data_IF_442880475635
#
_entry.id   IF_442880475635
#
_cell.length_a   1.000
_cell.length_b   1.000
_cell.length_c   1.000
_cell.angle_alpha   90.00
_cell.angle_beta   90.00
_cell.angle_gamma   90.00
#
_symmetry.space_group_name_H-M   'P 1'
#
loop_
_entity.id
_entity.type
_entity.pdbx_description
1 polymer ?
#
# COMPACT_ATOMS: atom_id res chain seq x y z
N UNK A 1 1.61 32.17 -5.17
CA UNK A 1 1.61 31.64 -4.17
C UNK A 1 0.60 30.11 -3.87
N UNK A 2 -0.20 30.28 -4.58
CA UNK A 2 -1.34 28.60 -4.72
C UNK A 2 -0.72 27.67 -5.15
N UNK A 3 -0.01 27.98 -6.30
CA UNK A 3 0.78 26.45 -7.24
C UNK A 3 1.71 25.57 -6.22
N UNK A 4 2.72 26.39 -5.94
CA UNK A 4 4.06 25.56 -5.37
C UNK A 4 3.50 24.63 -4.08
N UNK A 5 2.61 24.97 -3.14
CA UNK A 5 1.95 23.86 -2.09
C UNK A 5 1.48 22.88 -2.46
N UNK A 6 0.64 22.85 -3.71
CA UNK A 6 0.25 21.60 -4.52
C UNK A 6 0.73 20.76 -4.97
N UNK A 7 2.03 21.44 -5.67
CA UNK A 7 2.98 20.31 -6.00
C UNK A 7 4.14 20.14 -5.57
N UNK A 8 4.56 20.62 -4.16
CA UNK A 8 5.39 20.44 -3.16
C UNK A 8 4.58 19.10 -2.02
N UNK A 9 2.67 19.06 -2.43
CA UNK A 9 1.85 18.11 -1.72
C UNK A 9 1.87 16.55 -2.12
N UNK A 10 1.91 17.29 -3.59
CA UNK A 10 1.91 15.77 -4.44
C UNK A 10 3.18 14.83 -4.38
N UNK A 11 4.25 15.80 -4.60
CA UNK A 11 5.83 15.04 -4.54
C UNK A 11 6.20 14.57 -2.90
N UNK A 12 5.44 15.24 -2.21
CA UNK A 12 5.72 14.69 -0.52
C UNK A 12 4.98 13.53 -0.06
N UNK A 13 3.73 13.57 -1.51
CA UNK A 13 3.16 12.08 -1.42
C UNK A 13 3.40 11.00 -1.43
N UNK A 14 3.87 11.67 -3.05
CA UNK A 14 4.74 10.43 -4.26
C UNK A 14 5.62 9.86 -3.51
N UNK A 15 6.62 10.32 -3.14
CA UNK A 15 7.97 10.45 -2.19
C UNK A 15 7.93 9.15 -1.10
N UNK A 16 6.80 9.63 -0.31
CA UNK A 16 6.36 8.39 1.02
C UNK A 16 5.90 7.59 0.50
N UNK A 17 4.77 7.53 -0.50
CA UNK A 17 4.43 6.20 -0.88
C UNK A 17 5.47 5.46 -1.13
N UNK A 18 6.04 5.85 -2.17
CA UNK A 18 7.39 5.54 -3.07
C UNK A 18 8.37 4.88 -2.34
N UNK A 19 8.79 5.62 -1.34
CA UNK A 19 10.26 5.28 -0.12
C UNK A 19 9.28 3.60 0.51
N UNK A 20 7.93 3.86 1.05
CA UNK A 20 7.61 3.10 2.12
C UNK A 20 6.87 1.59 1.08
N UNK A 21 7.06 1.87 -0.29
CA UNK A 21 6.84 0.66 -0.75
C UNK A 21 7.92 -0.46 -1.19
N UNK A 22 8.77 0.76 -1.16
CA UNK A 22 9.99 0.05 -1.60
C UNK A 22 11.02 -0.58 -0.46
N UNK A 23 10.95 0.08 0.96
CA UNK A 23 11.45 -0.41 1.92
C UNK A 23 10.17 -1.91 2.21
N UNK A 24 8.93 -1.94 2.34
CA UNK A 24 8.20 -2.90 2.45
C UNK A 24 8.77 -4.13 1.40
N UNK A 25 8.74 -4.00 0.41
CA UNK A 25 9.56 -4.85 -0.56
C UNK A 25 10.80 -5.35 -0.63
N UNK A 26 11.37 -4.53 0.06
CA UNK A 26 12.99 -5.05 0.15
C UNK A 26 13.07 -5.86 1.84
N UNK A 27 11.79 -5.40 2.00
CA UNK A 27 11.91 -6.41 3.45
C UNK A 27 11.51 -7.82 3.34
N UNK A 28 10.58 -8.03 2.18
CA UNK A 28 9.76 -9.26 1.74
C UNK A 28 10.86 -10.05 0.70
N UNK A 29 11.33 -9.13 -0.17
CA UNK A 29 12.66 -10.03 -0.83
C UNK A 29 13.58 -10.29 -0.39
N UNK A 30 14.37 -9.63 0.81
CA UNK A 30 14.99 -10.06 2.48
C UNK A 30 14.76 -11.63 2.83
N UNK A 31 13.30 -11.17 2.81
CA UNK A 31 13.06 -12.57 3.77
C UNK A 31 12.68 -13.69 2.83
N UNK A 32 12.69 -13.73 1.95
CA UNK A 32 12.20 -14.64 0.53
C UNK A 32 13.72 -15.41 0.08
N UNK A 33 14.65 -14.85 0.12
CA UNK A 33 16.20 -15.13 0.18
C UNK A 33 16.28 -15.66 1.33
N UNK A 34 16.28 -15.47 2.77
CA UNK A 34 16.48 -15.74 3.96
C UNK A 34 16.20 -17.48 4.27
N UNK A 35 14.77 -17.70 3.81
CA UNK A 35 13.70 -18.39 4.19
C UNK A 35 13.41 -19.24 3.26
N UNK A 36 13.55 -19.25 2.01
CA UNK A 36 12.62 -19.72 0.69
C UNK A 36 10.83 -19.53 1.05
N UNK A 37 10.63 -20.33 0.20
CA UNK A 37 8.85 -20.20 0.26
C UNK A 37 8.36 -20.86 1.55
N UNK A 38 7.41 -20.49 2.46
CA UNK A 38 7.04 -21.39 3.74
C UNK A 38 6.01 -22.37 3.30
N UNK A 39 6.69 -23.59 3.67
CA UNK A 39 5.92 -24.71 3.21
C UNK A 39 4.23 -25.28 4.46
N UNK A 40 5.12 -24.52 5.39
CA UNK A 40 4.40 -24.69 7.11
C UNK A 40 3.25 -23.33 7.42
N UNK A 41 2.30 -23.77 8.22
CA UNK A 41 1.54 -22.66 8.69
C UNK A 41 1.87 -21.96 9.55
N UNK A 42 3.12 -22.55 9.98
CA UNK A 42 3.87 -21.47 11.06
C UNK A 42 4.70 -20.57 10.50
N UNK A 43 5.48 -21.07 9.26
CA UNK A 43 6.25 -20.18 8.48
C UNK A 43 4.82 -18.77 7.87
N UNK A 44 4.28 -19.33 7.47
CA UNK A 44 3.03 -18.59 6.71
C UNK A 44 2.48 -17.48 7.47
N UNK A 45 2.74 -18.41 9.18
CA UNK A 45 2.16 -16.96 10.02
C UNK A 45 3.55 -15.84 10.36
N UNK A 46 4.51 -16.40 10.38
CA UNK A 46 6.22 -15.43 10.35
C UNK A 46 5.94 -14.56 9.08
N UNK A 47 6.13 -15.08 8.12
CA UNK A 47 5.69 -13.83 7.03
C UNK A 47 4.60 -13.04 7.56
N UNK A 48 3.50 -13.66 6.97
CA UNK A 48 2.36 -12.44 8.13
C UNK A 48 2.71 -11.01 8.46
N UNK A 49 3.60 -12.09 10.17
CA UNK A 49 4.22 -10.97 10.77
C UNK A 49 5.66 -9.72 10.36
N UNK A 50 6.08 -10.11 9.29
CA UNK A 50 7.24 -9.93 8.71
C UNK A 50 6.62 -8.50 8.02
N UNK A 51 5.34 -9.04 6.98
CA UNK A 51 4.47 -8.25 6.37
C UNK A 51 3.93 -6.83 7.15
N UNK A 52 2.76 -7.71 8.31
CA UNK A 52 2.33 -6.28 8.81
C UNK A 52 3.61 -5.43 9.55
N UNK A 53 5.13 -5.84 9.89
CA UNK A 53 6.08 -4.51 10.58
C UNK A 53 6.27 -3.92 8.96
N UNK A 54 6.50 -4.69 7.43
CA UNK A 54 6.52 -4.04 6.54
C UNK A 54 5.23 -2.98 6.05
N UNK A 55 3.93 -3.14 6.78
CA UNK A 55 3.15 -2.25 6.61
C UNK A 55 3.15 -1.02 7.48
N UNK A 56 3.83 -1.38 9.01
CA UNK A 56 3.68 -0.52 9.92
C UNK A 56 4.52 0.75 9.24
N UNK A 57 5.92 0.40 8.64
CA UNK A 57 6.63 0.97 8.27
C UNK A 57 6.18 1.77 7.29
N UNK A 58 5.52 1.04 6.05
CA UNK A 58 5.26 2.01 4.75
C UNK A 58 4.22 3.40 5.25
N UNK A 59 3.45 2.67 5.83
CA UNK A 59 2.43 3.55 6.37
C UNK A 59 3.01 4.50 7.12
N UNK A 60 4.06 4.14 7.87
CA UNK A 60 4.47 5.37 9.06
C UNK A 60 5.12 6.53 7.92
N UNK A 61 6.11 6.04 7.04
CA UNK A 61 6.79 7.01 6.12
C UNK A 61 5.86 7.71 5.29
N UNK A 62 4.80 7.32 4.72
CA UNK A 62 3.81 8.06 4.08
C UNK A 62 2.73 9.00 4.62
N UNK A 63 2.53 8.58 5.93
CA UNK A 63 1.90 9.74 7.06
C UNK A 63 3.25 10.79 7.64
N UNK A 64 4.17 10.16 7.66
CA UNK A 64 5.08 11.34 7.61
C UNK A 64 5.45 12.72 7.02
N UNK A 65 5.53 12.28 5.41
CA UNK A 65 6.00 13.02 4.13
C UNK A 65 4.58 13.76 4.20
N UNK A 66 3.29 13.40 4.22
CA UNK A 66 1.77 13.99 4.13
C UNK A 66 1.59 14.81 5.13
N UNK A 67 1.67 14.37 6.56
CA UNK A 67 1.64 15.25 7.29
C UNK A 67 2.21 16.95 7.70
N UNK A 68 3.39 16.60 7.17
CA UNK A 68 4.61 17.59 7.39
C UNK A 68 4.44 18.62 6.46
N UNK A 69 3.27 18.55 5.28
CA UNK A 69 2.74 19.05 4.11
C UNK A 69 1.90 20.20 5.03
N UNK A 70 0.72 18.93 5.19
CA UNK A 70 -0.71 19.11 5.02
C UNK A 70 -0.73 19.88 6.79
N UNK A 71 -0.07 19.98 7.81
CA UNK A 71 -0.20 20.49 9.17
C UNK A 71 0.54 22.25 8.79
N UNK A 72 0.76 22.37 7.70
CA UNK A 72 1.13 23.82 7.24
C UNK A 72 0.13 24.70 6.70
N UNK A 73 -0.87 23.80 6.35
CA UNK A 73 -2.37 24.29 5.76
C UNK A 73 -3.75 24.20 7.16
N UNK A 74 -3.38 23.41 7.72
CA UNK A 74 -4.35 22.63 8.92
C UNK A 74 -3.03 22.47 10.26
N UNK A 75 -3.07 23.62 10.94
CA UNK A 75 -1.94 23.48 12.16
C UNK A 75 -2.83 22.70 13.12
N UNK A 76 -3.60 22.80 13.24
CA UNK A 76 -4.15 21.85 14.60
C UNK A 76 -4.22 20.51 13.41
N UNK A 77 -4.30 19.69 13.12
CA UNK A 77 -4.11 17.98 12.31
C UNK A 77 -2.89 17.46 13.33
N UNK A 78 -3.56 16.95 13.96
CA UNK A 78 -2.83 15.89 15.37
C UNK A 78 -2.19 14.87 14.66
N UNK A 79 -1.21 13.97 14.69
CA UNK A 79 0.46 13.94 14.13
C UNK A 79 0.09 12.44 14.35
N UNK A 80 -0.35 12.17 15.83
CA UNK A 80 -1.08 10.65 16.54
C UNK A 80 -2.12 10.21 15.91
N UNK A 81 -2.68 10.82 15.48
CA UNK A 81 -4.35 10.28 14.99
C UNK A 81 -3.73 10.65 13.20
N UNK A 82 -3.65 11.47 12.87
CA UNK A 82 -3.23 10.90 11.08
C UNK A 82 -2.40 9.91 10.81
N UNK A 83 -1.08 9.54 11.83
CA UNK A 83 0.08 8.56 11.65
C UNK A 83 -0.80 7.25 12.32
N UNK A 84 -1.80 7.13 12.97
CA UNK A 84 -2.15 5.75 13.41
C UNK A 84 -3.45 5.22 12.39
N UNK A 85 -4.44 6.06 12.11
CA UNK A 85 -5.35 5.97 11.24
C UNK A 85 -4.50 5.76 9.61
N UNK A 86 -3.56 6.20 9.35
CA UNK A 86 -3.07 6.09 7.93
C UNK A 86 -2.16 4.65 8.34
N UNK A 87 -1.57 4.14 9.40
CA UNK A 87 -0.95 3.21 9.35
C UNK A 87 -1.46 1.69 9.52
N UNK A 88 -2.58 2.04 10.50
CA UNK A 88 -3.83 0.84 10.45
C UNK A 88 -4.11 0.40 9.19
N UNK A 89 -4.69 1.42 8.37
CA UNK A 89 -5.06 0.89 7.01
C UNK A 89 -4.52 0.55 6.16
N UNK A 90 -2.66 0.90 6.07
CA UNK A 90 -1.90 -0.03 5.28
C UNK A 90 -1.63 -1.71 6.06
N UNK A 91 -1.89 -1.45 7.52
CA UNK A 91 -1.30 -3.12 8.05
C UNK A 91 -2.78 -3.43 7.74
N UNK A 92 -3.64 -3.17 7.96
CA UNK A 92 -5.06 -3.85 7.21
C UNK A 92 -5.15 -3.99 5.60
N UNK A 93 -4.10 -3.15 4.71
CA UNK A 93 -4.13 -3.72 3.37
C UNK A 93 -3.19 -4.81 2.91
N UNK A 94 -2.18 -4.93 4.08
CA UNK A 94 -1.55 -5.88 3.92
C UNK A 94 -2.35 -7.36 4.34
N UNK A 95 -3.00 -7.52 5.37
CA UNK A 95 -3.92 -8.62 6.05
C UNK A 95 -4.56 -8.89 4.51
N UNK A 96 -5.09 -8.11 4.23
CA UNK A 96 -6.08 -8.49 3.36
C UNK A 96 -5.98 -8.71 1.97
N UNK A 97 -4.55 -8.72 1.87
CA UNK A 97 -3.59 -9.21 0.80
C UNK A 97 -2.91 -10.65 0.81
N UNK A 98 -2.72 -10.94 2.08
CA UNK A 98 -2.00 -12.05 2.53
C UNK A 98 -3.15 -13.18 3.39
N UNK A 99 -4.34 -12.74 3.81
CA UNK A 99 -5.35 -14.01 4.31
C UNK A 99 -5.35 -14.80 3.07
N UNK A 100 -5.88 -14.39 2.06
CA UNK A 100 -6.07 -15.45 1.02
C UNK A 100 -5.02 -16.89 0.40
N UNK A 101 -4.12 -16.38 0.69
CA UNK A 101 -2.73 -17.40 1.08
C UNK A 101 -3.04 -18.13 1.64
N UNK A 102 -3.66 -18.05 2.98
CA UNK A 102 -3.57 -19.14 3.83
C UNK A 102 -4.40 -20.14 3.22
N UNK A 103 -5.52 -19.99 2.95
CA UNK A 103 -6.64 -20.83 1.72
C UNK A 103 -5.79 -22.04 0.37
N UNK A 104 -4.66 -21.29 -0.10
CA UNK A 104 -3.92 -22.24 -0.87
C UNK A 104 -2.87 -23.07 0.04
N UNK A 105 -2.59 -24.34 -1.06
CA UNK A 105 -1.48 -25.01 -0.44
C UNK A 105 -0.72 -25.67 -1.28
N UNK A 106 0.24 -26.21 -1.04
CA UNK A 106 1.49 -26.51 -2.05
C UNK A 106 2.61 -25.62 -2.52
N UNK A 107 3.37 -25.66 -2.89
CA UNK A 107 4.40 -24.94 -3.36
C UNK A 107 4.69 -23.69 -3.72
N UNK A 108 3.29 -23.49 -4.94
CA UNK A 108 2.83 -22.40 -5.41
C UNK A 108 1.74 -21.64 -4.78
N UNK A 109 1.66 -21.39 -3.06
CA UNK A 109 0.75 -21.05 -2.08
C UNK A 109 0.67 -19.26 -2.37
N UNK A 110 1.45 -18.45 -1.60
CA UNK A 110 1.82 -17.89 -1.81
C UNK A 110 1.88 -17.03 -3.15
N UNK A 111 2.63 -17.79 -3.72
CA UNK A 111 3.26 -17.20 -5.36
C UNK A 111 1.50 -17.05 -6.16
N UNK A 112 0.47 -17.86 -5.97
CA UNK A 112 -0.59 -17.54 -6.46
C UNK A 112 -1.35 -16.81 -6.05
N UNK A 113 -0.81 -16.08 -5.06
CA UNK A 113 -1.41 -14.47 -4.55
C UNK A 113 -0.35 -13.35 -5.19
N UNK A 114 0.76 -13.87 -5.43
CA UNK A 114 2.08 -12.48 -5.72
C UNK A 114 2.69 -13.01 -6.73
N UNK A 115 3.06 -14.16 -7.46
CA UNK A 115 3.26 -14.29 -8.55
C UNK A 115 2.28 -13.73 -10.05
N UNK A 116 2.78 -12.84 -10.70
CA UNK A 116 2.40 -12.01 -12.17
C UNK A 116 1.56 -13.82 -13.13
N UNK A 117 1.55 -15.20 -12.45
CA UNK A 117 1.61 -16.35 -12.85
C UNK A 117 -0.02 -17.01 -13.26
N UNK A 118 0.20 -17.56 -14.66
CA UNK A 118 -1.27 -18.65 -14.63
C UNK A 118 -2.77 -18.22 -14.52
N UNK A 119 -2.86 -16.79 -14.33
CA UNK A 119 -3.96 -16.40 -14.58
C UNK A 119 -4.27 -15.76 -15.67
N UNK A 120 -5.34 -16.03 -16.35
CA UNK A 120 -5.22 -14.72 -17.82
C UNK A 120 -4.52 -13.32 -17.40
N UNK A 121 -4.19 -12.41 -18.13
CA UNK A 121 -3.09 -11.60 -17.88
C UNK A 121 -4.08 -10.04 -17.02
N UNK A 122 -5.43 -10.32 -18.20
CA UNK A 122 -6.45 -9.53 -17.56
C UNK A 122 -7.49 -9.85 -16.14
N UNK A 123 -7.13 -10.90 -15.90
CA UNK A 123 -8.07 -10.71 -14.51
C UNK A 123 -6.74 -10.66 -13.32
N UNK A 124 -5.16 -10.51 -13.61
CA UNK A 124 -4.36 -9.91 -12.70
C UNK A 124 -4.47 -8.70 -12.97
N UNK A 125 -4.55 -7.79 -14.17
CA UNK A 125 -4.62 -6.33 -14.55
C UNK A 125 -6.20 -5.98 -13.27
N UNK A 126 -6.83 -6.50 -13.69
CA UNK A 126 -8.55 -6.30 -13.19
C UNK A 126 -8.11 -6.68 -11.46
N UNK A 127 -7.67 -7.30 -10.94
CA UNK A 127 -7.41 -7.43 -9.50
C UNK A 127 -6.36 -6.98 -9.02
N UNK A 128 -5.49 -6.14 -9.52
CA UNK A 128 -4.43 -4.93 -9.34
C UNK A 128 -5.59 -3.59 -8.90
N UNK A 129 -6.38 -3.10 -9.83
CA UNK A 129 -7.19 -1.94 -9.57
C UNK A 129 -7.92 -2.19 -8.58
N UNK A 130 -8.70 -3.61 -8.58
CA UNK A 130 -9.66 -3.43 -7.31
C UNK A 130 -9.38 -3.40 -6.55
N UNK A 131 -8.02 -4.37 -6.14
CA UNK A 131 -7.54 -4.25 -4.51
C UNK A 131 -6.51 -2.51 -4.87
N UNK A 132 -5.98 -2.12 -5.60
CA UNK A 132 -5.34 -0.84 -5.09
C UNK A 132 -7.05 0.10 -4.65
N UNK A 133 -8.21 0.11 -5.36
CA UNK A 133 -9.28 0.73 -5.41
C UNK A 133 -9.77 0.20 -3.29
N UNK A 134 -9.64 -0.98 -3.53
CA UNK A 134 -9.86 -0.89 -1.62
C UNK A 134 -9.02 -0.88 -1.24
N UNK A 135 -7.32 -0.30 -1.60
CA UNK A 135 -6.48 0.01 -0.32
C UNK A 135 -6.41 1.26 -0.28
N UNK A 136 -6.66 1.84 -0.80
CA UNK A 136 -7.08 3.29 -1.32
C UNK A 136 -8.56 3.98 -0.78
N UNK A 137 -9.41 3.21 -0.39
CA UNK A 137 -11.01 3.38 0.41
C UNK A 137 -10.22 3.30 1.87
N UNK A 138 -9.88 2.27 2.34
CA UNK A 138 -9.12 2.05 3.46
C UNK A 138 -8.33 3.38 4.02
N UNK A 139 -7.61 3.50 3.35
CA UNK A 139 -6.39 4.96 3.44
C UNK A 139 -6.90 6.32 4.03
N UNK A 140 -7.74 6.23 2.46
CA UNK A 140 -8.55 7.25 2.11
C UNK A 140 -9.90 7.82 3.24
N UNK A 141 -10.45 6.37 3.90
CA UNK A 141 -10.93 6.84 5.32
C UNK A 141 -10.69 6.93 6.56
N UNK A 142 -9.50 6.49 6.57
CA UNK A 142 -9.01 6.59 7.92
C UNK A 142 -8.32 7.94 8.06
N UNK A 143 -7.66 8.50 7.47
CA UNK A 143 -6.84 9.82 6.95
C UNK A 143 -8.28 11.06 6.41
N UNK A 144 -9.30 10.91 6.16
CA UNK A 144 -10.69 11.51 6.38
C UNK A 144 -11.35 11.40 7.66
N UNK A 145 -11.42 10.60 8.75
CA UNK A 145 -11.93 10.49 9.97
C UNK A 145 -10.90 11.19 11.17
N UNK A 146 -9.51 11.99 10.40
CA UNK A 146 -9.20 13.35 11.08
C UNK A 146 -9.23 14.42 10.05
N UNK A 147 -9.12 14.44 8.57
CA UNK A 147 -9.41 15.45 7.84
C UNK A 147 -10.59 16.41 8.02
N UNK A 148 -11.71 15.56 8.30
CA UNK A 148 -13.25 15.79 8.65
C UNK A 148 -13.48 16.73 9.40
N UNK A 149 -12.37 17.10 10.33
CA UNK A 149 -12.46 17.62 11.49
C UNK A 149 -11.87 19.48 11.02
N UNK A 150 -11.09 19.84 9.65
CA UNK A 150 -10.09 20.33 9.50
C UNK A 150 -10.74 21.19 8.10
N UNK A 151 -11.79 20.40 7.07
CA UNK A 151 -12.42 20.85 6.10
C UNK A 151 -13.87 20.20 5.67
N UNK A 152 -14.82 20.92 5.22
CA UNK A 152 -15.86 20.66 4.78
C UNK A 152 -15.55 20.19 3.33
N UNK A 153 -16.52 19.24 3.01
CA UNK A 153 -16.35 18.71 1.72
C UNK A 153 -14.83 17.80 1.82
N UNK A 154 -13.88 17.33 2.60
CA UNK A 154 -13.25 16.41 2.88
C UNK A 154 -13.23 14.97 3.02
N UNK A 155 -14.21 14.81 2.27
CA UNK A 155 -15.00 12.91 2.06
C UNK A 155 -14.30 12.97 0.58
N UNK A 156 -14.28 14.04 -0.37
CA UNK A 156 -13.59 13.95 -1.64
C UNK A 156 -12.27 13.15 -1.29
N UNK A 157 -11.23 13.37 -0.44
CA UNK A 157 -9.99 12.12 -0.09
C UNK A 157 -9.66 10.95 -0.03
N UNK A 158 -11.42 10.47 -0.04
CA UNK A 158 -11.40 9.30 -0.10
C UNK A 158 -11.12 8.50 -1.98
N UNK A 159 -12.31 9.43 -2.46
CA UNK A 159 -11.98 8.81 -3.95
C UNK A 159 -11.37 9.42 -4.26
N UNK A 160 -9.77 10.86 -4.07
CA UNK A 160 -8.89 10.66 -4.35
C UNK A 160 -7.81 9.66 -4.08
N UNK A 161 -7.66 9.14 -3.13
CA UNK A 161 -6.92 7.71 -2.42
C UNK A 161 -7.28 6.60 -3.42
N UNK A 162 -8.85 6.46 -3.49
CA UNK A 162 -9.39 4.82 -4.36
C UNK A 162 -8.73 5.23 -6.03
N UNK A 163 -8.71 6.61 -6.55
CA UNK A 163 -8.43 6.76 -7.83
C UNK A 163 -7.12 6.40 -8.06
N UNK A 164 -6.00 6.87 -7.45
CA UNK A 164 -4.54 7.40 -6.87
C UNK A 164 -3.77 5.65 -7.00
N UNK A 165 -4.59 4.59 -5.90
CA UNK A 165 -4.13 3.99 -5.44
C UNK A 165 -4.65 2.44 -6.84
N UNK A 166 -5.83 2.50 -7.36
CA UNK A 166 -6.33 1.81 -8.13
C UNK A 166 -5.14 1.75 -9.64
N UNK A 167 -4.93 3.12 -10.05
CA UNK A 167 -3.51 3.49 -10.85
C UNK A 167 -2.79 3.15 -10.67
N UNK A 168 -1.98 3.54 -9.44
CA UNK A 168 -0.76 3.16 -8.97
C UNK A 168 -0.66 1.64 -8.82
N UNK A 169 -1.42 0.21 -8.63
CA UNK A 169 -1.60 -1.07 -8.51
C UNK A 169 -1.34 -1.46 -9.57
N UNK A 170 -2.33 -0.69 -10.80
CA UNK A 170 -2.66 -1.18 -12.04
C UNK A 170 -0.92 -0.71 -12.33
N UNK A 171 0.03 0.57 -12.24
CA UNK A 171 1.19 0.68 -12.94
C UNK A 171 2.33 0.22 -12.46
N UNK A 172 2.10 -0.67 -11.26
CA UNK A 172 3.03 -1.55 -10.51
C UNK A 172 3.27 -3.07 -11.32
N UNK A 173 1.88 -3.53 -11.24
CA UNK A 173 1.36 -5.22 -12.06
C UNK A 173 1.88 -5.04 -13.33
N UNK A 174 1.27 -3.48 -14.22
CA UNK A 174 2.06 -3.24 -16.07
C UNK A 174 3.40 -3.68 -15.93
N UNK A 175 4.61 -2.46 -14.93
CA UNK A 175 5.59 -2.86 -14.87
C UNK A 175 6.35 -3.73 -15.09
N UNK A 176 5.92 -4.66 -13.44
CA UNK A 176 6.25 -5.93 -13.06
C UNK A 176 6.54 -6.56 -14.75
N UNK A 177 5.12 -7.17 -14.87
CA UNK A 177 4.88 -7.72 -16.62
C UNK A 177 6.36 -7.49 -17.49
N UNK A 178 6.02 -6.23 -17.82
CA UNK A 178 6.92 -5.42 -18.96
C UNK A 178 8.53 -5.71 -18.75
N UNK A 179 8.93 -6.02 -17.07
CA UNK A 179 10.35 -6.39 -17.06
C UNK A 179 10.52 -7.76 -17.15
N UNK A 180 9.89 -8.35 -16.62
CA UNK A 180 9.65 -9.88 -16.71
C UNK A 180 10.28 -10.09 -18.14
N UNK A 181 9.28 -9.79 -19.10
CA UNK A 181 9.23 -10.60 -20.27
C UNK A 181 9.82 -9.70 -21.30
N UNK A 182 11.30 -9.41 -20.57
CA UNK A 182 12.35 -9.16 -20.98
C UNK A 182 13.92 -9.77 -20.81
N UNK A 183 13.64 -10.72 -19.65
CA UNK A 183 14.63 -11.71 -19.22
C UNK A 183 14.19 -13.53 -19.53
N UNK A 184 13.11 -13.51 -20.11
CA UNK A 184 13.05 -14.59 -21.19
C UNK A 184 13.61 -14.63 -22.58
#
# INVERSE_FOLDING_TARGET
MKSNYRINWIFNDALGIFLGIAVAAGILSYESQLFGQPGTAAEKVGGLGIALVGGLIAGSILAWFQWRILKRRYPGLSWTRWWGNTTLAFIAGWVLAIVPSFSYTGENAIQQVISPFGIPVFTAMYGSIIFGALLGAFIGFGQWMELRKHREKSAQWIGMNVFGWALGMFAIVLLGMAFEGQLS
#
